data_IF_827331726544
#
_entry.id   IF_827331726544
#
_cell.length_a   1.000
_cell.length_b   1.000
_cell.length_c   1.000
_cell.angle_alpha   90.00
_cell.angle_beta   90.00
_cell.angle_gamma   90.00
#
_symmetry.space_group_name_H-M   'P 1'
#
loop_
_entity.id
_entity.type
_entity.pdbx_description
1 polymer ?
#
# COMPACT_ATOMS: atom_id res chain seq x y z
N UNK A 1 -10.51 16.40 4.40
CA UNK A 1 -11.76 15.57 5.61
C UNK A 1 -12.09 14.28 5.34
N UNK A 2 -13.36 14.60 4.05
CA UNK A 2 -14.58 13.32 4.26
C UNK A 2 -13.74 12.06 3.62
N UNK A 3 -13.01 12.34 2.58
CA UNK A 3 -11.17 11.81 2.26
C UNK A 3 -10.70 10.70 2.99
N UNK A 4 -10.25 10.95 3.66
CA UNK A 4 -9.18 10.60 4.98
C UNK A 4 -10.22 9.89 5.94
N UNK A 5 -11.41 10.33 6.47
CA UNK A 5 -12.93 9.89 7.25
C UNK A 5 -13.10 8.34 6.68
N UNK A 6 -13.28 8.37 5.21
CA UNK A 6 -13.65 6.98 4.72
C UNK A 6 -12.68 6.00 4.48
N UNK A 7 -11.58 6.63 4.45
CA UNK A 7 -10.46 5.79 3.89
C UNK A 7 -9.99 5.10 5.22
N UNK A 8 -10.53 5.60 6.57
CA UNK A 8 -10.04 5.01 7.54
C UNK A 8 -11.28 4.22 8.25
N UNK A 9 -12.11 4.58 7.81
CA UNK A 9 -13.39 3.66 7.47
C UNK A 9 -13.52 1.64 6.89
N UNK A 10 -12.46 2.33 5.59
CA UNK A 10 -12.38 1.36 4.70
C UNK A 10 -11.38 0.22 5.62
N UNK A 11 -10.69 1.25 6.35
CA UNK A 11 -9.71 0.07 7.27
C UNK A 11 -9.55 -0.76 8.08
N UNK A 12 -10.74 -0.53 9.03
CA UNK A 12 -11.46 -1.19 10.17
C UNK A 12 -12.35 -2.30 8.80
N UNK A 13 -13.23 -2.25 7.89
CA UNK A 13 -13.34 -3.29 6.97
C UNK A 13 -12.45 -4.11 6.67
N UNK A 14 -11.68 -3.67 6.23
CA UNK A 14 -10.33 -4.20 5.35
C UNK A 14 -9.61 -5.44 6.43
N UNK A 15 -9.56 -4.95 7.65
CA UNK A 15 -8.99 -5.27 8.81
C UNK A 15 -10.11 -7.25 9.43
N UNK A 16 -11.40 -6.84 9.21
CA UNK A 16 -12.37 -7.35 9.40
C UNK A 16 -11.98 -8.66 8.69
N UNK A 17 -12.61 -8.14 7.23
CA UNK A 17 -12.38 -9.08 6.18
C UNK A 17 -10.89 -9.74 6.12
N UNK A 18 -9.70 -9.17 6.43
CA UNK A 18 -8.64 -9.85 6.26
C UNK A 18 -8.40 -11.45 7.41
N UNK A 19 -8.87 -10.59 8.59
CA UNK A 19 -8.75 -11.72 9.60
C UNK A 19 -9.95 -12.84 9.43
N UNK A 20 -11.00 -12.09 9.01
CA UNK A 20 -11.61 -13.92 8.55
C UNK A 20 -10.99 -14.44 7.43
N UNK A 21 -10.49 -13.77 6.61
CA UNK A 21 -9.78 -15.25 5.46
C UNK A 21 -8.57 -15.80 5.83
N UNK A 22 -7.64 -15.25 7.19
CA UNK A 22 -6.75 -15.76 8.04
C UNK A 22 -7.12 -16.80 8.83
N UNK A 23 -8.61 -16.74 9.66
CA UNK A 23 -8.91 -17.53 10.18
C UNK A 23 -9.33 -18.86 9.61
N UNK A 24 -10.01 -18.49 8.27
CA UNK A 24 -10.51 -19.63 7.32
C UNK A 24 -9.56 -20.27 6.99
N UNK A 25 -7.59 -19.66 6.84
CA UNK A 25 -6.82 -20.52 6.13
C UNK A 25 -5.57 -20.90 7.37
N UNK A 26 -6.74 -21.19 9.22
CA UNK A 26 -6.04 -21.59 10.05
C UNK A 26 -5.30 -21.01 10.75
N UNK A 27 -5.19 -19.46 10.51
CA UNK A 27 -4.30 -18.50 11.10
C UNK A 27 -4.86 -18.15 12.52
N UNK A 28 -3.84 -17.96 13.25
CA UNK A 28 -4.15 -16.85 14.44
C UNK A 28 -4.06 -15.44 14.12
N UNK A 29 -4.70 -14.30 14.18
CA UNK A 29 -4.12 -12.75 14.43
C UNK A 29 -3.96 -12.81 15.77
N UNK A 30 -2.20 -12.30 15.48
CA UNK A 30 -1.95 -11.60 17.08
C UNK A 30 -2.60 -10.16 17.43
N UNK A 31 -2.25 -9.98 18.79
CA UNK A 31 -3.28 -8.69 19.27
C UNK A 31 -1.97 -7.83 18.93
N UNK A 32 -2.10 -6.02 18.31
CA UNK A 32 -1.37 -5.16 17.51
C UNK A 32 -1.41 -4.21 18.88
N UNK A 33 -0.44 -4.20 19.48
CA UNK A 33 -0.12 -2.72 20.31
C UNK A 33 -0.02 -1.49 19.82
N UNK A 34 -1.02 -0.40 19.21
CA UNK A 34 -0.87 0.72 18.61
C UNK A 34 -0.15 1.46 19.27
N UNK A 35 1.08 2.37 19.13
CA UNK A 35 1.03 3.26 20.39
C UNK A 35 0.12 4.73 19.91
N UNK A 36 -0.23 5.25 20.87
CA UNK A 36 -0.66 6.38 21.18
C UNK A 36 -0.49 7.45 19.99
N UNK A 37 -1.96 7.98 19.41
CA UNK A 37 -1.70 9.13 18.50
C UNK A 37 -0.64 10.33 18.84
N UNK A 38 0.45 11.05 18.24
CA UNK A 38 0.92 11.97 18.81
C UNK A 38 0.67 13.41 17.57
N UNK A 39 0.68 13.92 17.88
CA UNK A 39 1.03 15.54 16.62
C UNK A 39 2.20 15.45 16.23
N UNK A 40 1.82 16.27 14.49
CA UNK A 40 3.13 15.90 13.96
C UNK A 40 3.04 17.18 12.97
N UNK A 41 4.74 18.00 12.55
CA UNK A 41 4.62 18.62 11.61
C UNK A 41 3.83 18.04 9.87
N UNK A 42 3.27 19.00 9.53
CA UNK A 42 3.02 19.01 7.98
C UNK A 42 4.50 18.26 7.18
N UNK A 43 5.51 19.12 7.63
CA UNK A 43 6.85 18.03 6.84
C UNK A 43 7.00 16.92 7.32
N UNK A 44 6.73 16.52 8.36
CA UNK A 44 7.05 15.12 8.87
C UNK A 44 5.87 14.04 8.48
N UNK A 45 4.78 14.45 8.24
CA UNK A 45 3.00 13.66 7.99
C UNK A 45 3.36 13.70 6.40
N UNK A 46 4.23 14.57 5.54
CA UNK A 46 4.46 14.34 4.23
C UNK A 46 5.64 13.60 3.65
N UNK A 47 6.41 13.63 4.87
CA UNK A 47 7.36 12.73 4.30
C UNK A 47 7.11 11.49 4.52
N UNK A 48 6.27 11.01 5.56
CA UNK A 48 5.59 9.93 5.89
C UNK A 48 4.87 9.42 4.53
N UNK A 49 3.70 10.15 4.16
CA UNK A 49 3.13 10.29 3.10
C UNK A 49 3.87 9.56 1.80
N UNK A 50 4.22 10.10 1.67
CA UNK A 50 5.54 9.79 0.43
C UNK A 50 6.11 8.61 0.43
N UNK A 51 6.32 7.51 1.77
CA UNK A 51 7.18 6.54 1.73
C UNK A 51 5.47 6.14 1.92
N UNK A 52 5.29 5.91 2.78
CA UNK A 52 3.94 4.40 2.91
C UNK A 52 2.90 5.00 1.90
N UNK A 53 2.19 6.28 1.75
CA UNK A 53 1.09 6.25 0.77
C UNK A 53 1.50 6.32 -0.40
N UNK A 54 2.42 7.15 -0.52
CA UNK A 54 2.95 7.11 -2.48
C UNK A 54 3.78 6.28 -3.05
N UNK A 55 4.19 5.66 -2.13
CA UNK A 55 4.98 4.14 -2.68
C UNK A 55 4.64 2.88 -2.19
N UNK A 56 4.74 2.56 -0.86
CA UNK A 56 4.39 1.25 -0.30
C UNK A 56 2.91 1.18 -0.14
N UNK A 57 1.82 1.90 -0.06
CA UNK A 57 0.69 1.43 -0.11
C UNK A 57 -0.15 1.70 -1.82
N UNK A 58 0.57 2.72 -2.33
CA UNK A 58 0.37 2.66 -4.13
C UNK A 58 1.01 1.35 -4.68
N UNK A 59 1.49 0.33 -4.26
CA UNK A 59 2.21 -0.45 -4.60
C UNK A 59 1.08 -1.86 -4.03
N UNK A 60 1.38 -1.56 -3.02
CA UNK A 60 -0.12 -2.66 -1.94
C UNK A 60 -1.24 -2.74 -3.02
N UNK A 61 -1.56 -1.64 -3.16
CA UNK A 61 -2.66 -1.47 -4.30
C UNK A 61 -2.82 -2.12 -5.45
N UNK A 62 -1.66 -2.19 -6.90
CA UNK A 62 -1.38 -2.60 -7.68
C UNK A 62 -1.58 -4.31 -7.12
N UNK A 63 -0.48 -4.88 -6.11
CA UNK A 63 -1.05 -5.95 -5.67
C UNK A 63 -2.38 -6.50 -5.18
N UNK A 64 -2.90 -5.87 -4.55
CA UNK A 64 -4.23 -6.27 -4.41
C UNK A 64 -5.06 -6.57 -5.44
N UNK A 65 -5.15 -5.52 -6.33
CA UNK A 65 -5.84 -5.52 -7.85
C UNK A 65 -5.37 -6.56 -8.60
N UNK A 66 -3.96 -6.88 -8.15
CA UNK A 66 -3.83 -8.17 -9.15
C UNK A 66 -4.13 -9.60 -8.58
N UNK A 67 -4.11 -9.79 -7.28
CA UNK A 67 -4.64 -10.78 -6.37
C UNK A 67 -6.17 -10.80 -6.67
N UNK A 68 -6.96 -9.81 -6.67
CA UNK A 68 -8.26 -9.90 -7.05
C UNK A 68 -8.72 -10.74 -8.32
N UNK A 69 -7.41 -10.68 -9.18
CA UNK A 69 -7.78 -11.28 -10.52
C UNK A 69 -7.30 -12.50 -10.91
N UNK A 70 -6.03 -12.64 -10.21
CA UNK A 70 -5.20 -14.24 -10.36
C UNK A 70 -4.96 -15.01 -9.20
N UNK A 71 -5.80 -14.57 -7.66
CA UNK A 71 -5.76 -15.62 -6.75
C UNK A 71 -6.75 -17.11 -7.45
N UNK A 72 -6.11 -18.13 -7.36
CA UNK A 72 -6.82 -19.49 -7.60
C UNK A 72 -7.80 -19.23 -6.13
N UNK A 73 -8.12 -19.21 -5.07
CA UNK A 73 -9.17 -19.02 -4.23
C UNK A 73 -10.25 -17.95 -4.48
N UNK A 74 -11.31 -18.46 -4.82
CA UNK A 74 -12.61 -17.93 -5.14
C UNK A 74 -12.94 -17.07 -4.03
N UNK A 75 -12.47 -16.94 -2.20
CA UNK A 75 -13.13 -16.39 -1.41
C UNK A 75 -12.25 -15.10 -1.73
N UNK A 76 -10.75 -15.46 -1.77
CA UNK A 76 -9.99 -14.69 -1.67
C UNK A 76 -10.04 -13.40 -3.18
N UNK A 77 -10.43 -13.85 -4.21
CA UNK A 77 -10.97 -13.12 -5.54
C UNK A 77 -12.22 -11.85 -4.70
N UNK A 78 -13.21 -12.83 -4.27
CA UNK A 78 -14.09 -12.37 -3.85
C UNK A 78 -14.12 -11.13 -2.87
N UNK A 79 -13.42 -11.54 -2.23
CA UNK A 79 -12.73 -10.39 -0.61
C UNK A 79 -12.17 -9.66 -1.07
N UNK A 80 -10.98 -9.52 -1.87
CA UNK A 80 -10.20 -8.53 -2.19
C UNK A 80 -10.24 -7.57 -3.46
N UNK A 81 -11.78 -8.09 -4.49
CA UNK A 81 -12.23 -7.25 -5.55
C UNK A 81 -13.02 -5.62 -4.94
N UNK A 82 -13.80 -5.63 -3.60
CA UNK A 82 -14.07 -4.45 -3.57
C UNK A 82 -12.47 -3.60 -2.68
N UNK A 83 -11.77 -4.39 -1.91
CA UNK A 83 -10.58 -3.69 -1.41
C UNK A 83 -9.69 -3.17 -2.40
N UNK A 84 -9.41 -3.93 -3.63
CA UNK A 84 -8.62 -3.17 -4.85
C UNK A 84 -8.97 -2.06 -5.13
N UNK A 85 -10.62 -1.62 -4.88
CA UNK A 85 -11.26 -0.39 -5.48
C UNK A 85 -10.54 0.43 -3.90
N UNK A 86 -10.75 0.33 -3.03
CA UNK A 86 -10.79 1.29 -2.40
C UNK A 86 -9.60 1.51 -2.03
N UNK A 87 -8.29 0.72 -1.46
CA UNK A 87 -7.11 0.50 -1.96
C UNK A 87 -6.38 1.63 -3.00
N UNK A 88 -6.98 1.53 -4.60
CA UNK A 88 -7.06 2.28 -5.47
C UNK A 88 -7.22 4.13 -5.27
N UNK A 89 -8.14 4.34 -4.56
CA UNK A 89 -8.70 5.40 -4.13
C UNK A 89 -7.78 5.47 -2.68
N UNK A 90 -7.18 5.19 -2.17
CA UNK A 90 -6.21 5.84 -0.92
C UNK A 90 -4.91 5.90 -1.44
N UNK A 91 -4.59 5.11 -2.37
CA UNK A 91 -3.53 5.51 -3.26
C UNK A 91 -3.77 7.54 -4.05
N UNK A 92 -4.84 7.38 -4.47
CA UNK A 92 -5.27 8.21 -5.28
C UNK A 92 -4.98 9.29 -4.14
N UNK A 93 -5.78 9.64 -2.81
CA UNK A 93 -5.60 10.41 -1.66
C UNK A 93 -4.38 10.70 -1.71
N UNK A 94 -3.28 9.90 -1.29
CA UNK A 94 -2.19 9.80 -0.78
C UNK A 94 -1.39 10.55 -1.98
N UNK A 95 -1.66 10.79 -3.24
CA UNK A 95 -1.11 11.30 -4.11
C UNK A 95 -1.51 12.86 -3.97
N UNK A 96 -2.98 13.18 -3.71
CA UNK A 96 -3.45 14.43 -3.92
C UNK A 96 -2.95 14.85 -2.50
N UNK A 97 -2.96 14.40 -1.17
CA UNK A 97 -2.10 15.20 0.28
C UNK A 97 -0.92 15.57 -0.39
N UNK A 98 -0.05 14.95 -1.23
CA UNK A 98 1.93 15.12 -1.73
C UNK A 98 1.84 16.06 -2.92
N UNK A 99 0.83 16.62 -3.67
CA UNK A 99 0.83 17.99 -4.32
C UNK A 99 -0.07 18.41 -3.54
N UNK A 100 -1.13 18.01 -2.56
CA UNK A 100 -1.37 20.07 -1.86
C UNK A 100 -0.42 20.45 -0.87
N UNK A 101 0.28 19.24 0.05
CA UNK A 101 1.53 19.79 0.81
C UNK A 101 2.60 20.42 -0.21
N UNK A 102 2.81 20.41 -1.25
CA UNK A 102 3.59 20.66 -2.33
C UNK A 102 3.94 22.21 -1.52
N UNK A 103 2.99 22.57 -2.21
CA UNK A 103 2.92 24.04 -2.10
C UNK A 103 2.92 24.95 -1.18
N UNK A 104 2.73 24.37 0.35
CA UNK A 104 3.19 24.91 1.35
C UNK A 104 4.28 24.39 2.50
N UNK A 105 5.18 23.89 1.56
CA UNK A 105 6.36 22.90 2.51
C UNK A 105 7.40 24.35 1.69
N UNK A 106 8.46 24.40 2.59
CA UNK A 106 9.27 25.07 2.07
C UNK A 106 10.24 24.20 0.85
N UNK A 107 11.08 25.09 0.15
CA UNK A 107 12.27 24.27 -0.93
C UNK A 107 12.59 22.83 -0.17
N UNK A 108 13.42 23.30 0.88
CA UNK A 108 14.71 21.83 1.36
C UNK A 108 13.53 21.17 1.94
N UNK A 109 12.12 21.61 2.76
CA UNK A 109 11.51 20.30 2.85
C UNK A 109 10.89 19.53 1.86
N UNK A 110 10.46 19.95 0.95
CA UNK A 110 9.94 19.30 -0.84
C UNK A 110 11.26 18.51 -0.97
N UNK A 111 12.53 18.71 -1.11
CA UNK A 111 13.80 18.29 -1.42
C UNK A 111 13.99 16.86 -0.90
N UNK A 112 13.51 16.99 0.41
CA UNK A 112 13.39 15.78 1.72
C UNK A 112 12.39 14.79 1.18
N UNK A 113 11.36 15.53 0.82
CA UNK A 113 10.04 14.67 0.39
C UNK A 113 10.20 13.87 -1.11
N UNK A 114 11.02 14.56 -1.52
CA UNK A 114 11.29 13.55 -2.90
C UNK A 114 12.20 12.73 -2.67
N UNK A 115 13.53 12.84 -1.44
CA UNK A 115 14.20 12.69 -1.66
C UNK A 115 14.03 10.88 -1.09
N UNK A 116 12.65 11.15 -0.20
CA UNK A 116 12.42 9.72 0.68
C UNK A 116 11.56 9.19 -0.11
N UNK A 117 10.63 9.48 -1.07
CA UNK A 117 10.13 8.73 -1.89
C UNK A 117 11.08 8.11 -2.90
N UNK A 118 12.16 8.62 -3.31
CA UNK A 118 13.27 8.16 -4.82
C UNK A 118 13.66 7.35 -3.61
N UNK A 119 14.10 7.15 -2.56
CA UNK A 119 15.05 6.28 -1.47
C UNK A 119 14.01 4.86 -1.24
N UNK A 120 12.58 5.11 -0.72
CA UNK A 120 11.71 4.20 -0.50
C UNK A 120 11.71 3.43 -1.96
N UNK A 121 11.59 3.79 -3.12
CA UNK A 121 11.08 3.14 -4.39
C UNK A 121 12.57 2.06 -4.53
N UNK A 122 13.89 2.83 -4.67
CA UNK A 122 14.81 1.97 -4.71
C UNK A 122 14.96 0.51 -3.50
N UNK A 123 14.27 1.03 -2.43
CA UNK A 123 14.38 0.10 -1.59
C UNK A 123 13.61 -0.81 -1.72
N UNK A 124 12.18 -0.45 -2.35
CA UNK A 124 11.15 -1.44 -2.76
C UNK A 124 11.52 -2.48 -3.62
N UNK A 125 12.34 -1.99 -4.64
CA UNK A 125 12.89 -2.82 -5.99
C UNK A 125 13.49 -3.34 -5.23
N UNK A 126 14.38 -3.40 -4.85
CA UNK A 126 15.19 -4.23 -4.14
C UNK A 126 14.91 -5.83 -2.67
N UNK A 127 13.77 -5.54 -2.32
CA UNK A 127 12.91 -5.80 -1.45
C UNK A 127 12.14 -6.74 -2.42
N UNK A 128 11.74 -6.66 -3.44
CA UNK A 128 10.76 -7.34 -4.33
C UNK A 128 11.84 -8.06 -5.19
N UNK A 129 13.00 -7.25 -5.69
CA UNK A 129 14.10 -8.40 -6.50
C UNK A 129 15.15 -9.39 -5.90
N UNK A 130 14.98 -9.35 -4.32
CA UNK A 130 15.42 -10.17 -3.44
C UNK A 130 14.12 -11.59 -2.93
N UNK A 131 12.90 -11.17 -2.96
CA UNK A 131 11.89 -12.34 -2.34
C UNK A 131 11.38 -12.69 -3.60
N UNK A 132 11.00 -14.36 -3.33
CA UNK A 132 10.90 -15.19 -3.86
C UNK A 132 9.72 -15.76 -3.33
N UNK A 133 8.24 -15.78 -4.00
CA UNK A 133 7.38 -16.02 -3.45
C UNK A 133 7.48 -17.47 -3.37
N UNK A 134 6.77 -18.34 -2.12
CA UNK A 134 6.10 -19.43 -2.51
C UNK A 134 5.06 -19.83 -3.64
N UNK A 135 5.47 -20.93 -4.56
CA UNK A 135 4.55 -21.26 -5.44
C UNK A 135 3.27 -21.19 -4.66
N UNK A 136 2.88 -22.19 -3.69
CA UNK A 136 1.52 -22.40 -2.90
C UNK A 136 0.96 -20.27 -2.81
N UNK A 137 1.65 -19.53 -2.81
CA UNK A 137 0.89 -18.41 -2.72
C UNK A 137 0.65 -17.74 -3.69
N UNK A 138 1.48 -17.88 -4.60
CA UNK A 138 1.18 -17.51 -6.16
C UNK A 138 -0.02 -18.27 -6.24
N UNK A 139 -0.27 -19.30 -6.18
CA UNK A 139 -1.59 -19.95 -6.76
C UNK A 139 -2.31 -19.74 -6.12
N UNK A 140 -2.17 -20.14 -4.62
CA UNK A 140 -4.17 -20.05 -3.85
C UNK A 140 -4.24 -18.21 -3.94
N UNK A 141 -3.20 -17.89 -2.95
CA UNK A 141 -3.36 -16.20 -2.38
C UNK A 141 -3.22 -15.22 -4.00
N UNK A 142 -2.88 -15.80 -5.29
CA UNK A 142 -2.41 -14.40 -6.33
C UNK A 142 -1.26 -13.83 -6.17
N UNK A 143 -0.73 -14.02 -5.17
CA UNK A 143 0.54 -13.43 -4.66
C UNK A 143 1.42 -13.06 -6.00
N UNK A 144 2.19 -11.72 -6.44
CA UNK A 144 2.43 -12.00 -7.86
C UNK A 144 3.98 -12.71 -7.59
N UNK A 145 4.35 -13.40 -8.82
CA UNK A 145 5.59 -13.80 -8.97
C UNK A 145 6.68 -13.03 -8.61
N UNK A 146 7.85 -12.88 -8.61
CA UNK A 146 9.41 -11.77 -8.75
C UNK A 146 8.83 -10.96 -9.94
N UNK A 147 8.69 -11.95 -10.61
CA UNK A 147 8.69 -11.19 -12.29
C UNK A 147 7.69 -9.92 -12.38
N UNK A 148 6.55 -10.82 -12.07
CA UNK A 148 5.57 -10.05 -12.40
C UNK A 148 5.63 -8.65 -11.02
N UNK A 149 6.27 -8.61 -9.58
CA UNK A 149 5.95 -7.86 -8.91
C UNK A 149 7.11 -6.55 -9.47
N UNK A 150 8.01 -7.26 -9.68
CA UNK A 150 8.76 -6.32 -11.04
C UNK A 150 8.44 -5.19 -11.77
N UNK A 151 7.85 -5.72 -12.53
CA UNK A 151 6.47 -5.41 -13.63
C UNK A 151 5.55 -3.76 -12.94
N UNK A 152 5.12 -4.42 -11.91
CA UNK A 152 3.81 -3.56 -11.31
C UNK A 152 4.84 -2.75 -10.52
N UNK A 153 5.85 -2.81 -10.18
CA UNK A 153 6.52 -1.65 -9.69
C UNK A 153 6.96 -0.78 -10.35
N UNK A 154 8.12 -1.20 -11.45
CA UNK A 154 8.39 -0.74 -12.41
C UNK A 154 7.29 0.74 -13.16
N UNK A 155 5.50 0.06 -13.77
CA UNK A 155 4.53 0.56 -13.90
C UNK A 155 4.52 2.20 -12.79
N UNK A 156 4.59 1.76 -11.79
CA UNK A 156 4.56 3.04 -10.26
C UNK A 156 5.56 3.56 -10.55
N UNK A 157 6.65 3.18 -10.84
CA UNK A 157 7.77 3.89 -10.66
C UNK A 157 7.56 5.23 -12.17
N UNK A 158 6.81 4.97 -12.91
CA UNK A 158 6.51 6.03 -14.19
C UNK A 158 5.81 7.10 -13.74
N UNK A 159 4.86 6.73 -12.36
CA UNK A 159 4.51 8.29 -12.18
C UNK A 159 4.83 8.51 -10.96
N UNK A 160 6.40 8.18 -10.47
CA UNK A 160 7.37 8.68 -9.72
C UNK A 160 8.51 9.34 -9.97
N UNK A 161 9.01 9.58 -11.32
CA UNK A 161 10.08 9.76 -12.06
C UNK A 161 9.37 11.29 -12.30
#
# INVERSE_FOLDING_TARGET
MKAARRSAEDEVRHTRVMQALAHRHGARMPEVDIRPFQPRSLEAMVTENAVEGCVRETFGALVTAWQARTSGDAEVRRALGPISQDELRHAELAWAIDDWASERLSPSARDLVLQARRETLRMLEHEVGSQTPPEQLVREAGVPSREQALNLLHGLAVLVA
#
